data_IF_634933195717
#
_entry.id   IF_634933195717
#
_cell.length_a   1.000
_cell.length_b   1.000
_cell.length_c   1.000
_cell.angle_alpha   90.00
_cell.angle_beta   90.00
_cell.angle_gamma   90.00
#
_symmetry.space_group_name_H-M   'P 1'
#
loop_
_entity.id
_entity.type
_entity.pdbx_description
1 polymer ?
#
# COMPACT_ATOMS: atom_id res chain seq x y z
N UNK A 1 34.84 13.19 13.41
CA UNK A 1 34.10 12.59 14.54
C UNK A 1 34.11 11.32 14.07
N UNK A 2 34.33 10.15 15.32
CA UNK A 2 34.30 9.21 14.99
C UNK A 2 32.62 8.40 14.96
N UNK A 3 31.86 7.79 13.62
CA UNK A 3 30.66 7.62 13.43
C UNK A 3 30.43 6.04 14.64
N UNK A 4 29.65 6.24 15.66
CA UNK A 4 28.94 5.34 16.29
C UNK A 4 27.88 4.86 16.38
N UNK A 5 27.13 5.15 15.16
CA UNK A 5 25.67 4.71 15.27
C UNK A 5 25.66 4.66 13.43
N UNK A 6 25.04 3.65 12.93
CA UNK A 6 24.48 3.95 11.70
C UNK A 6 22.96 3.18 11.11
N UNK A 7 22.78 4.18 10.53
CA UNK A 7 21.10 3.81 10.16
C UNK A 7 21.22 3.20 8.66
N UNK A 8 20.48 2.49 8.72
CA UNK A 8 19.73 1.67 7.08
C UNK A 8 18.44 2.11 7.27
N UNK A 9 18.19 3.09 6.27
CA UNK A 9 16.74 3.36 5.68
C UNK A 9 15.81 2.31 4.90
N UNK A 10 17.37 1.42 3.66
CA UNK A 10 17.26 0.34 2.58
C UNK A 10 18.09 -0.55 2.60
N UNK A 11 18.00 -2.27 3.24
CA UNK A 11 19.00 -2.43 3.43
C UNK A 11 17.92 -4.45 3.78
N UNK A 12 18.46 -5.41 3.74
CA UNK A 12 17.97 -6.30 4.93
C UNK A 12 16.90 -6.33 5.61
N UNK A 13 17.53 -5.25 6.54
CA UNK A 13 16.79 -5.01 7.39
C UNK A 13 17.03 -3.47 7.79
N UNK A 14 16.45 -2.48 7.60
CA UNK A 14 16.15 -1.17 8.23
C UNK A 14 16.24 -0.99 9.76
N UNK A 15 16.94 -0.17 10.01
CA UNK A 15 17.09 0.26 11.14
C UNK A 15 17.94 1.06 11.50
N UNK A 16 18.56 0.93 13.03
CA UNK A 16 19.79 1.57 13.90
C UNK A 16 20.95 0.61 13.95
N UNK A 17 21.99 0.50 13.66
CA UNK A 17 23.10 -0.08 14.13
C UNK A 17 24.32 0.53 15.19
N UNK A 18 24.55 -0.26 15.72
CA UNK A 18 25.72 0.67 17.14
C UNK A 18 27.50 0.30 16.37
N UNK A 19 27.33 -0.92 15.48
CA UNK A 19 28.47 -1.08 14.67
C UNK A 19 28.72 -1.31 12.89
N UNK A 20 29.59 -0.68 12.59
CA UNK A 20 29.53 -1.36 10.97
C UNK A 20 29.74 -2.56 10.83
N UNK A 21 30.20 -3.68 11.40
CA UNK A 21 29.96 -4.78 10.93
C UNK A 21 28.65 -5.03 10.94
N UNK A 22 27.72 -4.61 11.85
CA UNK A 22 26.38 -4.53 12.17
C UNK A 22 25.68 -4.36 10.75
N UNK A 23 25.71 -3.38 10.50
CA UNK A 23 25.25 -2.34 9.46
C UNK A 23 25.75 -2.96 8.25
N UNK A 24 26.51 -3.29 7.80
CA UNK A 24 27.25 -3.94 6.49
C UNK A 24 26.66 -5.26 6.48
N UNK A 25 26.31 -6.16 7.24
CA UNK A 25 25.76 -7.49 7.01
C UNK A 25 23.86 -7.02 6.72
N UNK A 26 23.74 -5.57 7.02
CA UNK A 26 22.44 -5.32 6.16
C UNK A 26 22.49 -5.10 4.92
N UNK A 27 23.38 -4.15 4.46
CA UNK A 27 23.80 -3.31 3.32
C UNK A 27 24.21 -4.37 2.15
N UNK A 28 25.27 -4.88 2.58
CA UNK A 28 25.91 -6.20 1.41
C UNK A 28 25.42 -6.81 1.00
N UNK A 29 25.55 -6.58 -0.76
CA UNK A 29 24.88 -7.84 -1.87
C UNK A 29 23.71 -7.67 -1.90
N UNK A 30 22.81 -6.28 -0.88
CA UNK A 30 21.55 -5.60 -1.36
C UNK A 30 21.09 -4.45 -2.49
N UNK A 31 20.89 -4.88 -3.43
CA UNK A 31 21.04 -3.84 -4.79
C UNK A 31 20.27 -2.89 -4.25
N UNK A 32 20.85 -1.37 -4.13
CA UNK A 32 20.12 -0.14 -4.06
C UNK A 32 20.18 0.12 -2.43
N UNK A 33 21.23 -0.36 -1.35
CA UNK A 33 21.00 0.00 -0.08
C UNK A 33 21.54 1.21 0.15
N UNK A 34 20.65 1.87 1.36
CA UNK A 34 20.39 3.35 1.37
C UNK A 34 20.66 3.32 3.42
N UNK A 35 22.34 3.93 3.37
CA UNK A 35 22.67 3.64 4.87
C UNK A 35 23.54 4.99 4.82
N UNK A 36 23.72 5.30 6.12
CA UNK A 36 24.33 6.34 6.57
C UNK A 36 25.28 6.31 8.57
N UNK A 37 26.38 6.98 8.17
CA UNK A 37 26.57 6.67 9.82
C UNK A 37 26.64 8.40 10.47
N UNK A 38 26.51 7.99 11.24
CA UNK A 38 26.34 9.22 12.62
C UNK A 38 27.19 9.51 13.96
N UNK A 39 27.65 10.27 14.74
CA UNK A 39 28.14 10.36 15.56
C UNK A 39 26.51 10.18 17.20
N UNK A 40 25.66 10.35 16.80
CA UNK A 40 24.93 10.26 18.00
C UNK A 40 23.62 9.09 17.50
N UNK A 41 23.04 8.43 18.57
CA UNK A 41 21.65 7.68 17.74
C UNK A 41 20.85 8.59 17.62
N UNK A 42 20.70 9.67 18.21
CA UNK A 42 19.86 10.73 17.91
C UNK A 42 19.57 11.53 16.26
N UNK A 43 21.22 11.56 16.07
CA UNK A 43 20.94 11.83 14.64
C UNK A 43 20.86 10.77 13.77
N UNK A 44 21.14 9.56 13.92
CA UNK A 44 20.76 8.25 13.13
C UNK A 44 19.32 7.86 13.43
N UNK A 45 18.82 7.99 14.26
CA UNK A 45 17.31 8.37 14.35
C UNK A 45 16.25 9.54 13.48
N UNK A 46 16.47 10.82 13.71
CA UNK A 46 16.03 11.86 12.64
C UNK A 46 16.66 11.61 11.42
N UNK A 47 17.57 11.24 11.21
CA UNK A 47 17.50 10.90 9.86
C UNK A 47 16.79 9.71 8.41
N UNK A 48 16.26 8.70 9.92
CA UNK A 48 15.58 7.93 9.37
C UNK A 48 14.17 8.38 9.07
N UNK A 49 13.69 9.41 9.97
CA UNK A 49 12.70 9.72 10.15
C UNK A 49 12.50 11.20 8.94
N UNK A 50 13.39 11.84 8.79
CA UNK A 50 13.35 12.81 7.69
C UNK A 50 12.70 12.20 6.25
N UNK A 51 13.18 11.07 6.24
CA UNK A 51 12.42 10.46 4.93
C UNK A 51 11.11 9.27 4.83
N UNK A 52 10.50 9.14 5.95
CA UNK A 52 9.71 8.36 7.09
C UNK A 52 8.57 9.92 7.24
N UNK A 53 7.46 9.86 6.06
CA UNK A 53 6.41 10.86 6.57
C UNK A 53 5.43 10.37 7.22
N UNK A 54 5.89 10.62 8.59
CA UNK A 54 5.44 10.17 9.95
C UNK A 54 5.72 11.60 10.84
N UNK A 55 4.68 12.42 10.61
CA UNK A 55 4.90 13.22 11.84
C UNK A 55 3.66 13.91 12.09
N UNK A 56 2.94 13.51 13.15
CA UNK A 56 2.59 14.50 13.98
C UNK A 56 1.08 15.43 13.08
N UNK A 57 -0.47 14.82 13.34
CA UNK A 57 -1.33 15.90 13.39
C UNK A 57 -0.90 17.31 14.43
N UNK A 58 -0.56 18.17 13.46
CA UNK A 58 -0.65 19.58 13.26
C UNK A 58 -0.78 20.61 12.49
N UNK A 59 -1.93 21.07 12.35
CA UNK A 59 -2.42 22.13 10.85
C UNK A 59 -1.47 22.91 10.35
N UNK A 60 -0.76 22.42 9.48
CA UNK A 60 -0.28 24.09 8.53
C UNK A 60 -0.49 23.40 6.73
N UNK A 61 -1.32 24.76 6.50
CA UNK A 61 -1.67 24.76 5.27
C UNK A 61 -0.54 24.35 4.16
N UNK A 62 -0.62 22.91 3.77
CA UNK A 62 0.59 22.66 2.24
C UNK A 62 0.32 23.49 1.29
N UNK A 63 1.51 23.85 1.12
CA UNK A 63 1.94 23.79 -0.82
C UNK A 63 1.70 22.88 -1.02
N UNK A 64 0.96 23.19 -2.74
CA UNK A 64 0.39 22.07 -2.95
C UNK A 64 1.63 20.97 -3.87
N UNK A 65 1.40 19.82 -3.75
CA UNK A 65 2.69 18.71 -4.17
C UNK A 65 2.72 18.76 -5.55
N UNK A 66 3.94 18.61 -6.08
CA UNK A 66 4.35 18.64 -7.70
C UNK A 66 3.49 17.22 -8.02
N UNK A 67 2.95 17.80 -8.76
CA UNK A 67 1.60 16.85 -10.19
C UNK A 67 2.74 16.23 -10.81
N UNK A 68 2.72 15.00 -10.08
CA UNK A 68 3.59 13.17 -11.09
C UNK A 68 2.66 13.27 -12.25
N UNK A 69 3.52 12.88 -13.33
CA UNK A 69 2.96 12.65 -14.56
C UNK A 69 2.29 11.46 -14.55
N UNK A 70 0.81 11.42 -14.46
CA UNK A 70 0.11 9.98 -14.57
C UNK A 70 0.16 9.56 -15.85
N UNK A 71 0.75 8.11 -16.38
CA UNK A 71 0.85 8.12 -17.96
C UNK A 71 -1.10 7.47 -18.25
N UNK A 72 -1.83 9.05 -18.98
CA UNK A 72 -3.32 8.73 -19.57
C UNK A 72 -3.69 9.81 -18.94
N UNK A 73 -5.07 10.22 -19.73
CA UNK A 73 -5.65 10.96 -19.07
C UNK A 73 -6.39 11.18 -17.57
N UNK A 74 -5.71 11.65 -16.57
CA UNK A 74 -6.88 11.09 -14.90
C UNK A 74 -8.12 11.61 -15.52
N UNK A 75 -9.45 11.03 -14.84
CA UNK A 75 -10.75 11.32 -14.92
C UNK A 75 -10.28 12.52 -13.93
N UNK A 76 -11.52 13.23 -14.55
CA UNK A 76 -12.09 14.35 -13.44
C UNK A 76 -12.80 13.66 -12.06
N UNK A 77 -12.98 14.74 -11.07
CA UNK A 77 -13.40 13.51 -9.80
C UNK A 77 -12.55 12.56 -9.01
N UNK A 78 -13.18 12.16 -8.44
CA UNK A 78 -12.43 10.92 -7.32
C UNK A 78 -11.75 9.53 -8.09
N UNK A 79 -11.07 9.08 -8.12
CA UNK A 79 -10.40 7.90 -8.72
C UNK A 79 -9.51 7.35 -7.44
N UNK A 80 -8.95 5.88 -7.35
CA UNK A 80 -8.38 4.76 -6.86
C UNK A 80 -7.41 4.34 -7.43
N UNK A 81 -6.25 3.69 -7.29
CA UNK A 81 -5.56 2.84 -7.66
C UNK A 81 -5.21 2.14 -6.48
N UNK A 82 -5.42 0.81 -6.74
CA UNK A 82 -5.82 -0.28 -6.17
C UNK A 82 -4.43 -1.65 -6.42
N UNK A 83 -3.64 -2.15 -5.36
CA UNK A 83 -3.02 -3.10 -5.62
C UNK A 83 -2.73 -3.98 -4.13
N UNK A 84 -2.50 -5.31 -4.45
CA UNK A 84 -1.99 -6.42 -3.55
C UNK A 84 -1.25 -6.89 -3.43
N UNK A 85 -0.41 -7.45 -2.01
CA UNK A 85 0.51 -8.07 -1.66
C UNK A 85 0.05 -9.40 -1.32
N UNK A 86 1.14 -10.55 -1.28
CA UNK A 86 0.62 -11.51 -0.45
C UNK A 86 2.38 -11.76 0.52
N UNK A 87 1.89 -12.59 2.12
CA UNK A 87 3.19 -13.29 2.35
C UNK A 87 2.41 -14.51 3.30
N UNK A 88 3.12 -15.94 2.37
CA UNK A 88 3.18 -16.78 3.22
C UNK A 88 4.06 -17.08 3.48
N UNK A 89 4.20 -17.81 5.52
CA UNK A 89 5.38 -18.32 5.97
C UNK A 89 4.48 -19.55 6.93
N UNK A 90 5.03 -20.23 7.60
CA UNK A 90 5.02 -21.94 8.04
C UNK A 90 3.82 -21.45 8.46
N UNK A 91 3.67 -20.09 9.51
CA UNK A 91 3.00 -20.22 10.72
C UNK A 91 1.51 -19.25 10.04
N UNK A 92 1.62 -18.38 9.24
CA UNK A 92 0.74 -16.95 9.39
C UNK A 92 0.33 -17.19 7.31
N UNK A 93 -0.85 -16.72 7.17
CA UNK A 93 -1.24 -16.24 5.68
C UNK A 93 -1.92 -15.26 5.63
N UNK A 94 -0.75 -13.90 5.25
CA UNK A 94 -1.64 -12.84 4.88
C UNK A 94 -1.13 -12.12 3.79
N UNK A 95 -1.94 -11.03 3.64
CA UNK A 95 -2.45 -10.04 2.02
C UNK A 95 -2.36 -9.05 2.49
N UNK A 96 -2.16 -8.28 2.19
CA UNK A 96 -1.62 -6.77 2.14
C UNK A 96 -2.64 -6.33 0.96
N UNK A 97 -3.04 -5.00 1.89
CA UNK A 97 -3.84 -3.95 0.58
C UNK A 97 -3.74 -2.55 -0.04
N UNK A 98 -2.88 -2.08 -0.83
CA UNK A 98 -2.85 -0.74 -0.88
C UNK A 98 -3.91 0.03 -1.99
N UNK A 99 -4.25 1.35 -1.10
CA UNK A 99 -4.70 2.07 -1.68
C UNK A 99 -4.77 3.59 -2.03
N UNK A 100 -4.07 4.16 -3.13
CA UNK A 100 -3.99 5.48 -3.45
C UNK A 100 -5.45 6.22 -3.91
N UNK A 101 -6.11 7.06 -2.64
CA UNK A 101 -7.33 7.92 -3.60
C UNK A 101 -6.56 9.86 -3.48
N UNK A 102 -7.39 9.49 -5.17
CA UNK A 102 -7.08 10.77 -5.58
C UNK A 102 -8.42 11.62 -6.05
N UNK A 103 -7.82 13.02 -5.94
CA UNK A 103 -9.09 13.95 -6.28
C UNK A 103 -8.99 14.62 -7.50
N UNK A 104 -9.35 14.73 -8.53
CA UNK A 104 -8.75 15.52 -10.11
C UNK A 104 -7.56 15.64 -9.47
N UNK A 105 -6.68 14.17 -10.14
CA UNK A 105 -4.89 13.94 -9.92
C UNK A 105 -4.50 14.33 -8.83
N UNK A 106 -4.93 14.43 -7.80
CA UNK A 106 -4.18 15.25 -6.02
C UNK A 106 -4.59 14.11 -5.34
N UNK A 107 -3.64 13.62 -4.45
CA UNK A 107 -3.62 12.58 -3.92
C UNK A 107 -4.24 13.28 -2.39
N UNK A 108 -5.17 12.38 -1.97
CA UNK A 108 -6.41 13.18 -1.08
C UNK A 108 -6.40 12.26 0.35
N UNK A 109 -5.93 10.45 -0.10
CA UNK A 109 -5.72 9.66 1.12
C UNK A 109 -5.31 8.60 0.49
N UNK A 110 -4.49 7.69 1.28
CA UNK A 110 -3.68 6.50 1.13
C UNK A 110 -4.27 5.39 2.56
N UNK A 111 -4.49 4.42 1.80
CA UNK A 111 -4.91 3.08 2.88
C UNK A 111 -4.02 2.34 2.79
N UNK A 112 -3.02 1.35 3.74
CA UNK A 112 -2.50 0.60 3.70
C UNK A 112 -2.93 -0.75 4.73
N UNK A 113 -3.70 -1.46 4.83
CA UNK A 113 -4.18 -2.78 5.37
C UNK A 113 -4.25 -3.96 5.57
N UNK A 114 -4.26 -4.76 6.40
CA UNK A 114 -3.69 -6.43 6.39
C UNK A 114 -4.91 -6.73 6.66
N UNK A 115 -5.00 -8.18 5.87
CA UNK A 115 -5.76 -9.00 5.67
C UNK A 115 -5.55 -10.51 6.45
N UNK A 116 -6.17 -10.91 7.32
CA UNK A 116 -6.30 -12.34 7.91
C UNK A 116 -7.06 -13.35 7.14
N UNK A 117 -8.09 -13.07 6.26
CA UNK A 117 -9.17 -14.16 6.40
C UNK A 117 -8.61 -15.33 5.23
N UNK A 118 -8.88 -16.47 5.89
CA UNK A 118 -8.01 -17.80 5.50
C UNK A 118 -8.83 -17.90 4.40
N UNK A 119 -10.01 -17.85 4.05
CA UNK A 119 -10.77 -18.21 2.75
C UNK A 119 -10.40 -17.24 1.45
N UNK A 120 -10.39 -15.93 1.96
CA UNK A 120 -9.44 -15.34 1.35
C UNK A 120 -8.23 -15.11 0.47
N UNK A 121 -7.37 -15.63 1.66
CA UNK A 121 -5.85 -15.61 1.54
C UNK A 121 -5.78 -16.77 0.51
N UNK A 122 -6.32 -17.77 0.16
CA UNK A 122 -5.84 -18.90 -1.35
C UNK A 122 -6.25 -18.20 -2.51
N UNK A 123 -6.45 -16.71 -2.48
CA UNK A 123 -6.33 -16.26 -3.93
C UNK A 123 -4.89 -15.65 -3.82
N UNK A 124 -3.72 -15.65 -2.50
CA UNK A 124 -2.50 -14.96 -2.49
C UNK A 124 -3.05 -13.31 -2.73
N UNK A 125 -2.31 -12.75 -4.04
CA UNK A 125 -1.87 -11.61 -4.04
C UNK A 125 -3.72 -10.96 -4.42
N UNK A 126 -4.29 -11.74 -5.53
CA UNK A 126 -5.71 -11.35 -5.81
C UNK A 126 -6.20 -11.19 -4.31
N UNK A 127 -5.69 -11.48 -3.02
CA UNK A 127 -7.23 -11.38 -2.14
C UNK A 127 -6.14 -10.26 -1.32
N UNK A 128 -5.86 -9.54 -1.94
CA UNK A 128 -5.03 -8.17 -1.27
C UNK A 128 -5.73 -7.17 -2.45
N UNK A 129 -5.85 -7.37 -3.68
CA UNK A 129 -6.75 -6.31 -4.67
C UNK A 129 -7.97 -6.82 -4.36
N UNK A 130 -8.50 -7.64 -4.12
CA UNK A 130 -9.94 -7.81 -3.99
C UNK A 130 -10.08 -6.67 -2.43
N UNK A 131 -9.46 -6.71 -1.27
CA UNK A 131 -9.67 -6.25 -0.13
C UNK A 131 -8.97 -4.55 -0.54
N UNK A 132 -8.22 -4.23 -1.14
CA UNK A 132 -7.76 -2.79 -1.69
C UNK A 132 -9.37 -2.27 -2.42
N UNK A 133 -9.49 -2.88 -3.36
CA UNK A 133 -11.07 -2.31 -4.04
C UNK A 133 -12.50 -2.19 -3.46
N UNK A 134 -12.30 -3.48 -2.63
CA UNK A 134 -13.46 -3.12 -1.65
C UNK A 134 -13.00 -2.14 -0.33
N UNK A 135 -11.82 -1.51 0.19
CA UNK A 135 -11.60 -0.17 0.80
C UNK A 135 -11.62 0.85 0.23
N UNK A 136 -11.18 1.36 -0.88
CA UNK A 136 -11.74 2.38 -1.79
C UNK A 136 -13.14 2.75 -1.95
N UNK A 137 -13.71 1.36 -2.21
CA UNK A 137 -15.30 1.97 -2.13
C UNK A 137 -16.12 2.08 -1.34
N UNK A 138 -15.20 1.73 -0.23
CA UNK A 138 -16.06 1.82 1.39
C UNK A 138 -15.50 2.92 1.76
N UNK A 139 -14.53 3.49 1.93
CA UNK A 139 -13.93 5.12 1.51
C UNK A 139 -14.66 5.81 0.75
N UNK A 140 -15.10 6.14 -0.54
CA UNK A 140 -15.90 6.58 -0.96
C UNK A 140 -17.36 6.77 -0.82
N UNK A 141 -18.08 5.90 -0.32
CA UNK A 141 -19.41 5.52 0.45
C UNK A 141 -19.56 6.32 1.64
N UNK A 142 -18.13 6.43 3.02
CA UNK A 142 -18.24 7.30 4.11
C UNK A 142 -17.98 8.33 3.58
N UNK A 143 -17.38 8.92 2.32
CA UNK A 143 -17.10 10.52 2.13
C UNK A 143 -18.31 11.00 1.00
N UNK A 144 -19.13 10.75 1.04
CA UNK A 144 -20.93 10.53 0.14
C UNK A 144 -20.09 11.05 -1.44
N UNK A 145 -18.82 10.53 -1.74
CA UNK A 145 -18.39 9.65 -3.41
C UNK A 145 -19.85 9.74 -4.30
N UNK A 146 -20.15 9.56 -4.69
CA UNK A 146 -21.27 9.19 -5.91
C UNK A 146 -20.72 8.46 -7.04
N UNK A 147 -19.54 8.80 -7.85
CA UNK A 147 -18.63 8.72 -8.30
C UNK A 147 -17.17 8.29 -8.74
N UNK A 148 -16.42 7.30 -8.54
CA UNK A 148 -15.26 6.71 -8.63
C UNK A 148 -14.87 5.74 -9.50
N UNK A 149 -13.64 6.15 -10.20
CA UNK A 149 -12.87 5.45 -11.05
C UNK A 149 -11.58 4.42 -10.08
N UNK A 150 -11.85 3.48 -10.08
CA UNK A 150 -11.23 2.43 -9.46
C UNK A 150 -10.07 2.22 -10.93
N UNK A 151 -8.67 1.97 -10.64
CA UNK A 151 -7.25 1.64 -11.92
C UNK A 151 -6.77 0.48 -10.71
N UNK A 152 -6.71 -1.05 -11.65
CA UNK A 152 -6.39 -2.26 -11.15
C UNK A 152 -5.52 -2.66 -12.20
N UNK A 153 -4.43 -3.45 -11.71
CA UNK A 153 -3.76 -4.51 -12.62
C UNK A 153 -4.40 -5.47 -13.28
N UNK A 154 -4.78 -6.80 -12.13
CA UNK A 154 -5.65 -7.62 -12.28
C UNK A 154 -7.13 -7.71 -12.93
N UNK A 155 -7.34 -8.06 -13.90
CA UNK A 155 -8.45 -7.98 -14.97
C UNK A 155 -9.91 -8.81 -13.70
N UNK A 156 -9.26 -9.70 -12.68
CA UNK A 156 -10.30 -10.02 -12.38
C UNK A 156 -11.20 -9.01 -11.13
N UNK A 157 -10.83 -7.79 -10.86
CA UNK A 157 -11.24 -7.01 -10.24
C UNK A 157 -12.83 -6.19 -10.51
N UNK A 158 -12.52 -5.84 -11.99
CA UNK A 158 -13.63 -5.38 -12.69
C UNK A 158 -14.86 -6.42 -13.20
N UNK A 159 -14.05 -7.52 -13.70
CA UNK A 159 -14.95 -8.84 -14.27
C UNK A 159 -15.67 -9.56 -13.43
N UNK A 160 -15.51 -9.43 -11.89
CA UNK A 160 -16.48 -9.92 -10.69
C UNK A 160 -17.40 -8.91 -10.12
N UNK A 161 -16.83 -7.96 -10.31
CA UNK A 161 -17.53 -6.79 -9.52
C UNK A 161 -18.77 -6.09 -10.72
N UNK A 162 -18.79 -5.89 -11.93
CA UNK A 162 -19.59 -6.25 -13.20
C UNK A 162 -20.45 -7.53 -13.22
N UNK A 163 -19.98 -8.55 -12.80
CA UNK A 163 -20.64 -9.94 -13.01
C UNK A 163 -20.03 -9.84 -14.57
N UNK A 164 -19.24 -10.07 -14.87
CA UNK A 164 -18.94 -10.24 -16.50
C UNK A 164 -17.78 -11.83 -16.47
N UNK A 165 -17.20 -11.59 -15.45
CA UNK A 165 -17.28 -13.63 -14.80
C UNK A 165 -17.67 -14.22 -13.63
N UNK A 166 -17.97 -15.49 -13.94
CA UNK A 166 -18.47 -15.97 -13.05
C UNK A 166 -18.26 -16.09 -11.37
N UNK A 167 -18.38 -16.06 -10.25
CA UNK A 167 -17.61 -15.97 -8.72
C UNK A 167 -18.46 -17.66 -8.54
N UNK A 168 -17.01 -18.66 -7.75
CA UNK A 168 -17.10 -19.39 -7.87
C UNK A 168 -16.13 -19.79 -6.19
N UNK A 169 -15.52 -18.71 -5.63
CA UNK A 169 -14.99 -18.99 -4.35
C UNK A 169 -15.79 -18.12 -3.31
N UNK A 170 -15.54 -18.19 -2.15
CA UNK A 170 -16.23 -17.30 -1.46
C UNK A 170 -16.00 -15.81 -1.29
N UNK A 171 -14.73 -15.45 -1.63
CA UNK A 171 -13.97 -14.58 -1.34
C UNK A 171 -14.49 -13.63 -2.97
N UNK A 172 -14.79 -14.12 -4.04
CA UNK A 172 -15.19 -13.23 -5.56
C UNK A 172 -16.80 -13.26 -5.01
N UNK A 173 -17.60 -14.53 -4.30
CA UNK A 173 -19.31 -14.52 -4.43
C UNK A 173 -19.11 -12.85 -3.35
N UNK A 174 -18.43 -13.03 -2.18
CA UNK A 174 -18.85 -12.14 -1.45
C UNK A 174 -18.34 -10.38 -1.98
N UNK A 175 -17.18 -10.25 -2.73
CA UNK A 175 -16.91 -9.39 -3.72
C UNK A 175 -18.31 -8.69 -4.66
N UNK A 176 -18.54 -9.87 -5.22
CA UNK A 176 -19.66 -9.46 -6.05
C UNK A 176 -20.36 -8.68 -5.39
N UNK A 177 -21.52 -9.66 -4.43
CA UNK A 177 -22.67 -9.09 -3.85
C UNK A 177 -22.22 -8.01 -3.23
N UNK A 178 -21.01 -7.51 -2.88
CA UNK A 178 -20.73 -5.94 -1.85
C UNK A 178 -20.64 -5.32 -2.85
N UNK A 179 -20.18 -5.04 -3.95
CA UNK A 179 -19.89 -4.48 -5.33
C UNK A 179 -21.76 -4.13 -6.11
N UNK A 180 -22.59 -5.43 -6.22
CA UNK A 180 -23.63 -5.06 -5.96
C UNK A 180 -24.46 -3.87 -5.20
N UNK A 181 -24.57 -4.36 -4.09
CA UNK A 181 -25.34 -3.66 -2.81
C UNK A 181 -25.28 -2.62 -3.01
N UNK A 182 -23.98 -1.85 -3.35
CA UNK A 182 -23.33 -0.37 -3.33
C UNK A 182 -23.91 0.27 -4.55
N UNK A 183 -24.15 -0.12 -5.56
CA UNK A 183 -24.53 0.14 -7.41
C UNK A 183 -25.49 1.64 -7.28
N UNK A 184 -26.43 1.59 -6.49
CA UNK A 184 -27.65 2.56 -6.05
C UNK A 184 -26.63 3.55 -5.56
N UNK A 185 -25.61 3.61 -4.73
CA UNK A 185 -25.22 4.46 -3.85
C UNK A 185 -23.95 5.40 -4.61
N UNK A 186 -22.77 4.17 -5.43
CA UNK A 186 -21.86 4.62 -5.43
C UNK A 186 -21.61 3.97 -7.08
N UNK A 187 -21.63 4.49 -8.38
CA UNK A 187 -21.29 4.43 -9.56
C UNK A 187 -19.95 4.18 -9.49
N UNK A 188 -18.76 2.88 -9.18
CA UNK A 188 -17.44 2.13 -9.97
C UNK A 188 -17.66 2.23 -10.94
N UNK A 189 -16.54 3.04 -12.05
CA UNK A 189 -15.65 2.53 -13.35
C UNK A 189 -14.53 2.05 -13.17
N UNK A 190 -14.41 0.82 -13.51
CA UNK A 190 -13.11 0.29 -13.54
C UNK A 190 -12.12 0.29 -14.99
N UNK A 191 -11.05 0.25 -14.42
CA UNK A 191 -10.31 0.84 -15.75
C UNK A 191 -8.47 -0.23 -15.16
N UNK A 192 -8.69 -1.28 -16.41
CA UNK A 192 -6.89 -1.29 -16.55
C UNK A 192 -5.80 -0.91 -16.78
N UNK A 193 -4.87 -0.86 -15.81
CA UNK A 193 -3.75 -0.77 -15.65
C UNK A 193 -2.85 -1.39 -16.23
N UNK A 194 -1.18 -1.06 -16.38
CA UNK A 194 -0.42 -2.33 -16.61
C UNK A 194 0.38 -2.41 -15.46
N UNK A 195 0.43 -3.73 -14.80
CA UNK A 195 1.42 -3.71 -14.01
C UNK A 195 2.84 -3.72 -13.67
N UNK A 196 3.71 -3.40 -12.93
CA UNK A 196 4.87 -2.68 -12.53
C UNK A 196 5.00 -2.02 -14.36
N UNK A 197 4.75 -0.74 -14.74
CA UNK A 197 5.12 -0.23 -16.07
C UNK A 197 5.53 1.13 -15.68
N UNK A 198 5.59 1.51 -14.51
CA UNK A 198 6.19 2.90 -13.70
C UNK A 198 5.27 4.05 -13.94
N UNK A 199 3.74 3.59 -13.94
CA UNK A 199 2.86 4.03 -12.87
C UNK A 199 2.77 4.71 -12.12
N UNK A 200 3.45 5.85 -11.26
CA UNK A 200 3.57 6.21 -10.68
C UNK A 200 2.46 6.23 -9.06
N UNK A 201 1.32 6.22 -9.42
CA UNK A 201 0.36 5.72 -8.48
C UNK A 201 0.14 4.21 -7.66
N UNK A 202 0.43 3.43 -9.27
CA UNK A 202 0.13 2.22 -9.07
C UNK A 202 1.50 1.61 -8.11
N UNK A 203 2.78 1.99 -8.66
CA UNK A 203 3.77 1.70 -8.02
C UNK A 203 3.56 2.07 -6.11
N UNK A 204 2.70 2.91 -5.83
CA UNK A 204 2.73 3.60 -4.82
C UNK A 204 1.47 2.76 -3.67
N UNK A 205 0.32 2.46 -4.61
CA UNK A 205 -0.73 1.14 -4.58
C UNK A 205 0.17 -0.36 -4.11
N UNK A 206 1.07 -0.47 -4.49
CA UNK A 206 1.89 -1.89 -4.41
C UNK A 206 3.06 -1.63 -3.23
N UNK A 207 3.73 -0.31 -3.22
CA UNK A 207 3.92 -0.11 -1.83
C UNK A 207 3.55 -0.29 -0.03
N UNK A 208 2.20 0.67 -0.77
CA UNK A 208 1.15 0.38 0.05
C UNK A 208 0.76 -0.85 0.97
N UNK A 209 0.38 -1.92 -0.03
CA UNK A 209 0.50 -3.43 0.11
C UNK A 209 1.34 -4.44 0.57
N UNK A 210 3.02 -3.92 0.54
CA UNK A 210 3.49 -4.40 1.01
C UNK A 210 4.20 -3.81 2.51
N UNK A 211 3.92 -2.50 2.61
CA UNK A 211 3.94 -2.17 4.24
C UNK A 211 2.87 -2.70 4.70
N UNK A 212 1.56 -2.65 4.45
CA UNK A 212 0.96 -3.21 5.56
C UNK A 212 1.31 -4.66 6.01
N UNK A 213 1.90 -5.42 5.12
CA UNK A 213 2.51 -6.82 5.57
C UNK A 213 3.81 -6.70 6.53
N UNK A 214 4.62 -5.54 6.73
CA UNK A 214 5.47 -5.14 7.62
C UNK A 214 4.86 -4.60 8.93
N UNK A 215 4.09 -3.68 8.71
CA UNK A 215 3.27 -3.35 9.83
C UNK A 215 2.53 -4.57 10.80
N UNK A 216 1.70 -5.48 10.26
CA UNK A 216 0.95 -6.60 10.95
C UNK A 216 2.27 -7.66 11.54
N UNK A 217 3.75 -7.59 11.63
CA UNK A 217 4.43 -8.08 12.04
C UNK A 217 5.16 -7.97 13.34
N UNK A 218 5.10 -6.92 13.39
CA UNK A 218 5.83 -6.00 14.25
C UNK A 218 4.75 -5.94 15.76
N UNK A 219 3.85 -6.53 15.97
CA UNK A 219 2.88 -6.41 17.24
C UNK A 219 2.68 -7.85 18.02
N UNK A 220 3.55 -8.74 17.33
CA UNK A 220 3.34 -10.06 17.78
C UNK A 220 4.64 -10.82 18.75
N UNK A 221 5.61 -9.91 19.16
CA UNK A 221 6.21 -9.76 19.85
C UNK A 221 5.85 -9.58 21.56
N UNK A 222 5.13 -9.80 21.93
CA UNK A 222 5.00 -9.71 23.37
C UNK A 222 5.46 -11.27 24.13
N UNK A 223 6.86 -11.03 24.93
CA UNK A 223 7.49 -11.92 25.73
C UNK A 223 6.74 -12.41 26.54
N UNK A 224 6.18 -13.90 26.68
CA UNK A 224 5.87 -14.08 28.02
C UNK A 224 7.55 -14.94 28.91
#
# INVERSE_FOLDING_TARGET
>A
MKKNYYAVKKGLTPGIYRTWAECEAQVKGFAGAVFKGFATEDEARNWLMEDTGAAEAATKKGKPAKAVPVQGEMPEGYAAYVDGSFLESISMTKFGAGVVILKDGEIVDEISEVGEDAELAVMRNVAGEILASELAMRWALGNDVKEMTIFHDYEGIAAWATGKWKTNKAGTIAYKAFAESIREQLKVTFRKVKGHSGDPMNDLADQLAKEALTIGSSEEIEYE
#
